data_IF_813423652743
#
_entry.id   IF_813423652743
#
_cell.length_a   1.000
_cell.length_b   1.000
_cell.length_c   1.000
_cell.angle_alpha   90.00
_cell.angle_beta   90.00
_cell.angle_gamma   90.00
#
_symmetry.space_group_name_H-M   'P 1'
#
loop_
_entity.id
_entity.type
_entity.pdbx_description
1 polymer ?
#
# COMPACT_ATOMS: atom_id res chain seq x y z
N UNK A 1 4.10 -5.26 30.38
CA UNK A 1 4.54 -4.30 29.66
C UNK A 1 4.79 -4.12 28.20
N UNK A 2 5.17 -4.99 27.43
CA UNK A 2 5.32 -5.35 26.21
C UNK A 2 3.97 -5.74 25.23
N UNK A 3 3.45 -6.08 26.21
CA UNK A 3 1.60 -6.65 26.04
C UNK A 3 1.24 -5.13 25.85
N UNK A 4 1.35 -4.47 26.62
CA UNK A 4 0.37 -3.34 27.25
C UNK A 4 0.90 -2.39 25.79
N UNK A 5 2.12 -2.28 25.57
CA UNK A 5 2.23 -1.97 24.29
C UNK A 5 1.95 -1.95 23.06
N UNK A 6 1.90 -2.95 22.41
CA UNK A 6 1.78 -4.11 21.67
C UNK A 6 0.07 -3.61 21.50
N UNK A 7 -0.84 -4.06 22.54
CA UNK A 7 -2.07 -3.65 22.57
C UNK A 7 -2.68 -2.36 22.13
N UNK A 8 -2.02 -1.63 22.99
CA UNK A 8 -2.24 0.23 22.68
C UNK A 8 -1.99 0.46 21.25
N UNK A 9 -0.94 -0.52 20.54
CA UNK A 9 -0.39 -0.20 19.03
C UNK A 9 -1.71 -0.43 18.35
N UNK A 10 -1.99 -1.81 18.64
CA UNK A 10 -3.45 -2.16 18.15
C UNK A 10 -5.02 -1.83 17.63
N UNK A 11 -4.74 -0.82 18.88
CA UNK A 11 -6.23 -0.07 19.07
C UNK A 11 -6.17 1.69 18.66
N UNK A 12 -4.53 1.74 17.74
CA UNK A 12 -4.43 2.77 17.25
C UNK A 12 -4.27 2.43 15.64
N UNK A 13 -3.98 1.39 15.36
CA UNK A 13 -2.71 1.06 14.05
C UNK A 13 -4.09 -0.24 13.16
N UNK A 14 -5.23 0.17 12.29
CA UNK A 14 -6.00 -1.17 12.00
C UNK A 14 -4.74 -2.05 11.09
N UNK A 15 -3.36 -1.98 10.52
CA UNK A 15 -2.27 -2.50 9.94
C UNK A 15 -1.72 -3.35 11.31
N UNK A 16 -1.79 -4.69 11.57
CA UNK A 16 -1.73 -6.15 12.45
C UNK A 16 -0.33 -6.54 11.73
N UNK A 17 -0.15 -6.48 10.79
CA UNK A 17 1.06 -7.30 10.30
C UNK A 17 2.53 -7.22 10.60
N UNK A 18 3.20 -5.59 10.71
CA UNK A 18 3.36 -5.30 11.35
C UNK A 18 4.51 -5.92 12.88
N UNK A 19 3.44 -6.40 13.09
CA UNK A 19 3.71 -6.55 15.14
C UNK A 19 3.53 -8.24 15.08
N UNK A 20 2.55 -8.64 14.75
CA UNK A 20 2.19 -10.44 14.48
C UNK A 20 3.29 -11.05 14.91
N UNK A 21 4.38 -11.29 14.15
CA UNK A 21 5.80 -11.66 14.54
C UNK A 21 6.13 -11.56 16.24
N UNK A 22 6.18 -10.01 16.30
CA UNK A 22 6.74 -10.20 17.91
C UNK A 22 5.48 -10.56 18.82
N UNK A 23 3.80 -10.53 18.55
CA UNK A 23 2.93 -11.03 19.55
C UNK A 23 3.10 -12.54 19.56
N UNK A 24 3.39 -13.16 18.18
CA UNK A 24 3.57 -14.63 18.13
C UNK A 24 4.74 -14.86 18.93
N UNK A 25 6.00 -14.23 19.27
CA UNK A 25 7.02 -14.15 20.42
C UNK A 25 6.40 -14.34 21.51
N UNK A 26 6.01 -12.99 21.77
CA UNK A 26 5.38 -12.75 23.52
C UNK A 26 4.45 -13.86 23.63
N UNK A 27 3.55 -14.49 23.33
CA UNK A 27 2.69 -15.57 23.73
C UNK A 27 3.87 -17.24 23.55
N UNK A 28 4.59 -17.17 23.25
CA UNK A 28 5.75 -18.73 23.11
C UNK A 28 6.48 -18.13 24.16
N UNK A 29 6.75 -16.81 24.70
CA UNK A 29 7.60 -16.32 26.16
C UNK A 29 9.07 -16.45 25.10
N UNK A 30 9.38 -16.30 23.82
CA UNK A 30 10.28 -16.12 23.12
C UNK A 30 11.08 -14.42 23.51
N UNK A 31 12.61 -14.49 23.75
CA UNK A 31 13.36 -13.29 23.74
C UNK A 31 12.88 -12.49 22.28
N UNK A 32 13.01 -11.28 22.33
CA UNK A 32 13.40 -11.17 20.95
C UNK A 32 15.36 -10.77 20.37
N UNK A 33 15.39 -11.28 19.38
CA UNK A 33 16.94 -11.02 19.12
C UNK A 33 17.44 -9.43 19.36
N UNK A 34 18.53 -9.75 19.46
CA UNK A 34 19.05 -8.07 19.70
C UNK A 34 18.85 -7.41 18.04
N UNK A 35 18.43 -6.14 18.06
CA UNK A 35 18.51 -5.43 16.90
C UNK A 35 19.80 -5.05 16.19
N UNK A 36 20.81 -5.27 16.97
CA UNK A 36 21.78 -4.62 16.70
C UNK A 36 22.86 -6.12 17.30
N UNK A 37 23.37 -6.69 16.93
CA UNK A 37 23.91 -8.05 17.03
C UNK A 37 25.66 -7.93 17.33
N UNK A 38 25.80 -7.36 16.30
CA UNK A 38 27.80 -6.52 15.77
C UNK A 38 27.97 -5.20 15.93
N UNK A 39 29.00 -4.97 15.91
CA UNK A 39 29.65 -3.87 15.51
C UNK A 39 29.15 -3.64 13.96
N UNK A 40 28.83 -4.58 12.70
CA UNK A 40 28.62 -3.94 11.77
C UNK A 40 27.37 -3.82 11.16
N UNK A 41 26.37 -4.61 11.82
CA UNK A 41 25.23 -4.37 12.34
C UNK A 41 24.84 -2.41 12.67
N UNK A 42 25.71 -2.24 14.01
CA UNK A 42 25.12 -1.21 14.39
C UNK A 42 26.20 -0.01 13.15
N UNK A 43 26.82 -0.73 12.62
CA UNK A 43 27.54 0.64 11.63
C UNK A 43 26.24 0.64 10.32
N UNK A 44 25.96 -0.32 10.28
CA UNK A 44 24.68 -0.17 9.29
C UNK A 44 23.46 0.39 8.96
N UNK A 45 23.14 0.49 10.33
CA UNK A 45 22.06 1.38 11.33
C UNK A 45 22.07 2.45 11.10
N UNK A 46 23.63 2.86 11.42
CA UNK A 46 24.15 4.37 11.49
C UNK A 46 23.70 4.64 10.22
N UNK A 47 24.27 3.98 9.05
CA UNK A 47 24.45 4.46 7.36
C UNK A 47 22.77 4.56 6.99
N UNK A 48 22.15 3.31 7.15
CA UNK A 48 20.94 3.56 7.08
C UNK A 48 20.13 4.88 7.71
N UNK A 49 20.34 5.57 8.59
CA UNK A 49 19.66 6.54 9.51
C UNK A 49 20.57 7.93 8.50
N UNK A 50 21.91 7.56 8.16
CA UNK A 50 21.92 9.03 7.83
C UNK A 50 21.62 8.47 5.99
N UNK A 51 21.68 7.87 5.25
CA UNK A 51 20.52 7.33 4.21
C UNK A 51 19.18 7.96 4.13
N UNK A 52 18.48 7.61 5.37
CA UNK A 52 17.11 8.24 5.08
C UNK A 52 16.77 9.66 5.22
N UNK A 53 17.97 9.92 5.99
CA UNK A 53 18.01 11.89 6.43
C UNK A 53 18.08 12.76 5.12
N UNK A 54 19.12 12.18 4.75
CA UNK A 54 19.71 12.62 3.33
C UNK A 54 18.38 12.49 2.13
N UNK A 55 17.91 11.51 2.46
CA UNK A 55 16.34 11.35 1.16
C UNK A 55 15.65 12.70 1.15
N UNK A 56 14.95 12.52 2.98
CA UNK A 56 14.37 13.50 3.02
C UNK A 56 14.70 14.96 3.17
N UNK A 57 15.93 15.35 2.85
CA UNK A 57 16.40 16.82 2.52
C UNK A 57 16.72 16.51 0.86
N UNK A 58 16.27 15.78 0.27
CA UNK A 58 16.27 15.52 -1.81
C UNK A 58 17.39 15.35 -1.83
N UNK A 59 18.48 14.92 -0.96
CA UNK A 59 19.63 14.29 -1.67
C UNK A 59 20.47 13.25 -1.95
N UNK A 60 19.50 12.77 -3.01
CA UNK A 60 19.25 11.15 -3.46
C UNK A 60 20.38 10.54 -3.76
N UNK A 61 21.28 11.42 -4.18
CA UNK A 61 22.78 10.64 -4.73
C UNK A 61 23.30 10.42 -3.64
N UNK A 62 23.18 10.88 -2.36
CA UNK A 62 24.23 10.79 -0.93
C UNK A 62 23.50 9.46 -0.58
N UNK A 63 21.91 9.55 -0.69
CA UNK A 63 20.87 8.56 0.11
C UNK A 63 21.50 7.12 -0.58
N UNK A 64 21.48 6.99 -1.59
CA UNK A 64 21.81 6.00 -2.55
C UNK A 64 23.64 5.30 -1.85
N UNK A 65 24.13 6.06 -2.01
CA UNK A 65 25.73 5.70 -1.66
C UNK A 65 25.39 5.11 -0.26
N UNK A 66 25.03 5.78 0.62
CA UNK A 66 24.88 5.71 2.21
C UNK A 66 24.03 4.32 2.47
N UNK A 67 22.99 4.00 1.82
CA UNK A 67 21.85 2.82 1.55
C UNK A 67 22.98 1.54 0.94
N UNK A 68 23.70 1.86 -0.08
CA UNK A 68 24.45 0.88 -0.66
C UNK A 68 25.52 0.57 0.58
N UNK A 69 25.74 0.87 1.11
CA UNK A 69 27.15 0.69 2.27
C UNK A 69 26.78 0.20 3.67
N UNK A 70 25.03 0.48 3.87
CA UNK A 70 24.47 -0.21 4.82
C UNK A 70 24.03 -1.52 4.18
N UNK A 71 23.68 -2.01 3.14
CA UNK A 71 23.48 -3.21 2.67
C UNK A 71 24.26 -4.06 2.76
N UNK A 72 25.59 -3.40 1.84
CA UNK A 72 27.02 -4.57 1.97
C UNK A 72 27.47 -4.63 3.33
N UNK A 73 27.56 -3.63 4.53
CA UNK A 73 27.69 -4.22 5.66
C UNK A 73 27.04 -5.41 6.50
N UNK A 74 25.45 -5.14 5.75
CA UNK A 74 24.09 -6.08 6.50
C UNK A 74 23.14 -6.23 5.26
N UNK A 75 23.31 -7.49 4.53
CA UNK A 75 22.99 -7.96 3.64
C UNK A 75 21.24 -8.15 3.76
N UNK A 76 20.97 -8.58 5.25
CA UNK A 76 19.71 -8.95 5.27
C UNK A 76 19.23 -7.86 6.22
N UNK A 77 18.76 -6.80 5.83
CA UNK A 77 18.52 -5.33 6.37
C UNK A 77 16.79 -5.39 5.78
N UNK A 78 16.40 -5.20 6.41
CA UNK A 78 14.42 -5.20 5.41
C UNK A 78 14.19 -3.89 5.11
N UNK A 79 14.41 -2.88 6.04
CA UNK A 79 14.27 -1.39 5.87
C UNK A 79 14.69 -0.80 5.07
N UNK A 80 16.37 -1.54 5.21
CA UNK A 80 17.21 -0.40 4.09
C UNK A 80 17.42 -1.25 2.96
N UNK A 81 16.53 -2.28 2.20
CA UNK A 81 16.45 -2.64 0.91
C UNK A 81 15.00 -2.13 0.70
N UNK A 82 14.15 -1.63 1.59
CA UNK A 82 12.94 -1.28 0.94
C UNK A 82 13.80 0.31 0.87
N UNK A 83 14.34 1.17 1.53
CA UNK A 83 14.57 2.43 1.22
C UNK A 83 15.65 2.53 -0.20
N UNK A 84 16.53 1.55 -0.69
CA UNK A 84 17.25 1.45 -1.40
C UNK A 84 16.01 1.05 -3.23
N UNK A 85 15.41 0.08 -2.82
CA UNK A 85 14.17 -0.15 -3.52
C UNK A 85 13.27 0.97 -3.77
N UNK A 86 13.15 1.70 -3.01
CA UNK A 86 12.77 3.12 -3.46
C UNK A 86 13.39 4.02 -3.71
N UNK A 87 14.66 4.47 -3.76
CA UNK A 87 15.42 5.01 -4.48
C UNK A 87 15.66 4.46 -5.97
N UNK A 88 15.87 3.23 -6.27
CA UNK A 88 15.71 2.59 -7.28
C UNK A 88 14.68 3.23 -8.20
N UNK A 89 13.15 3.03 -7.57
CA UNK A 89 11.96 3.09 -8.11
C UNK A 89 12.08 4.99 -8.43
N UNK A 90 12.05 5.56 -7.91
CA UNK A 90 12.11 7.25 -8.08
C UNK A 90 13.24 7.64 -9.38
N UNK A 91 14.26 6.67 -9.33
CA UNK A 91 15.23 7.04 -10.32
C UNK A 91 15.07 6.70 -11.65
N UNK A 92 13.81 5.82 -11.90
CA UNK A 92 12.81 4.88 -12.64
C UNK A 92 13.48 3.67 -13.35
N UNK A 93 14.59 2.94 -12.26
CA UNK A 93 15.10 1.74 -12.08
C UNK A 93 14.04 0.62 -11.69
N UNK A 94 13.07 0.48 -12.14
CA UNK A 94 12.03 -0.36 -11.45
C UNK A 94 12.42 -2.15 -11.82
N UNK A 95 13.22 -2.48 -12.53
CA UNK A 95 13.27 -4.30 -12.60
C UNK A 95 14.51 -4.50 -11.05
N UNK A 96 15.42 -3.19 -11.06
CA UNK A 96 16.40 -3.15 -9.70
C UNK A 96 15.33 -2.95 -8.44
N UNK A 97 14.49 -2.15 -8.22
CA UNK A 97 13.63 -1.83 -7.37
C UNK A 97 12.89 -3.48 -7.19
N UNK A 98 12.38 -3.75 -8.22
CA UNK A 98 11.67 -5.07 -7.99
C UNK A 98 12.68 -6.17 -7.24
N UNK A 99 13.74 -6.25 -8.25
CA UNK A 99 14.55 -7.48 -7.52
C UNK A 99 14.97 -7.46 -6.10
N UNK A 100 15.22 -5.95 -5.41
CA UNK A 100 15.75 -5.30 -4.34
C UNK A 100 14.33 -5.94 -3.20
N UNK A 101 12.93 -5.67 -3.60
CA UNK A 101 11.43 -6.19 -2.92
C UNK A 101 11.83 -7.79 -2.60
N UNK A 102 12.27 -8.46 -4.18
CA UNK A 102 12.31 -9.88 -3.84
C UNK A 102 12.91 -10.27 -3.03
N UNK A 103 14.64 -9.78 -2.63
CA UNK A 103 15.54 -10.13 -1.86
C UNK A 103 15.40 -10.22 -0.31
N UNK A 104 13.72 -9.58 -0.14
CA UNK A 104 13.18 -9.41 1.49
C UNK A 104 12.58 -10.94 2.37
N UNK A 105 13.53 -11.24 3.01
CA UNK A 105 12.96 -12.53 3.36
C UNK A 105 11.39 -12.89 4.19
N UNK A 106 11.37 -14.54 3.58
CA UNK A 106 10.18 -14.80 3.89
C UNK A 106 9.81 -15.19 5.30
N UNK A 107 8.91 -14.98 5.88
CA UNK A 107 8.03 -14.83 7.13
C UNK A 107 9.13 -13.52 8.04
N UNK A 108 9.65 -12.10 7.53
CA UNK A 108 9.89 -11.11 8.18
C UNK A 108 8.49 -10.60 7.85
N UNK A 109 7.80 -9.45 9.05
CA UNK A 109 6.82 -8.50 9.03
C UNK A 109 6.66 -7.66 7.06
N UNK A 110 8.08 -7.51 6.84
CA UNK A 110 8.00 -6.39 5.52
C UNK A 110 7.67 -7.41 4.56
N UNK A 111 8.03 -9.13 4.66
CA UNK A 111 7.48 -9.65 3.06
C UNK A 111 6.65 -8.92 2.45
N UNK A 112 5.02 -9.19 3.80
CA UNK A 112 4.12 -8.71 2.76
C UNK A 112 3.80 -7.62 2.11
N UNK A 113 4.32 -6.61 2.67
CA UNK A 113 4.30 -5.11 1.71
C UNK A 113 5.09 -5.03 0.72
N UNK A 114 6.52 -5.55 0.63
CA UNK A 114 7.19 -6.21 -0.23
C UNK A 114 7.06 -6.70 -1.68
N UNK A 115 6.16 -7.72 -1.09
CA UNK A 115 5.18 -8.75 -2.39
C UNK A 115 4.34 -7.79 -3.34
N UNK A 116 3.35 -6.82 -2.24
CA UNK A 116 2.19 -5.94 -2.62
C UNK A 116 3.14 -4.48 -3.80
N UNK A 117 4.81 -4.63 -3.24
CA UNK A 117 5.32 -3.38 -4.02
C UNK A 117 5.83 -3.78 -5.51
N UNK A 118 6.18 -5.36 -5.13
CA UNK A 118 6.39 -6.33 -6.62
C UNK A 118 5.51 -5.82 -7.25
N UNK A 119 4.21 -6.64 -6.79
CA UNK A 119 2.93 -6.62 -8.01
C UNK A 119 2.51 -4.98 -8.69
N UNK A 120 2.63 -4.16 -8.18
CA UNK A 120 2.46 -2.45 -8.45
C UNK A 120 4.04 -2.27 -9.66
N UNK A 121 5.00 -2.64 -9.06
CA UNK A 121 6.54 -2.12 -10.21
C UNK A 121 6.17 -3.35 -11.67
N UNK A 122 5.18 -4.69 -11.25
CA UNK A 122 4.86 -5.56 -12.67
C UNK A 122 4.04 -4.25 -13.34
N UNK A 123 3.13 -4.03 -12.94
CA UNK A 123 2.22 -3.61 -14.12
C UNK A 123 2.53 -2.21 -14.56
N UNK A 124 3.50 -1.55 -13.86
CA UNK A 124 4.54 -0.25 -14.19
C UNK A 124 5.55 -0.70 -15.32
N UNK A 125 5.77 -1.86 -15.07
CA UNK A 125 7.01 -2.53 -16.16
C UNK A 125 6.06 -2.90 -17.81
N UNK A 126 4.48 -2.72 -17.55
CA UNK A 126 3.64 -3.12 -18.53
C UNK A 126 3.19 -4.85 -18.57
N UNK A 127 3.46 -5.41 -17.61
CA UNK A 127 3.48 -6.74 -16.91
C UNK A 127 1.94 -7.10 -16.27
N UNK A 128 1.27 -6.26 -16.30
CA UNK A 128 -0.44 -6.20 -16.09
C UNK A 128 -0.92 -7.58 -15.37
N UNK A 129 -0.69 -8.82 -16.41
CA UNK A 129 -1.05 -9.80 -16.09
C UNK A 129 -0.50 -10.50 -14.99
N UNK A 130 0.95 -10.48 -14.84
CA UNK A 130 1.70 -10.98 -13.40
C UNK A 130 1.17 -10.11 -11.94
N UNK A 131 1.11 -9.32 -12.45
CA UNK A 131 0.73 -7.74 -11.01
C UNK A 131 -0.74 -8.35 -10.61
N UNK A 132 -1.78 -8.70 -11.72
CA UNK A 132 -2.83 -9.25 -11.16
C UNK A 132 -2.66 -10.44 -10.24
N UNK A 133 -2.28 -11.84 -10.99
CA UNK A 133 -2.10 -13.06 -10.25
C UNK A 133 -1.66 -12.82 -8.97
N UNK A 134 -0.23 -12.08 -8.81
CA UNK A 134 0.53 -11.83 -7.47
C UNK A 134 -0.35 -11.26 -6.57
N UNK A 135 -1.29 -10.53 -7.37
CA UNK A 135 -2.24 -9.64 -6.07
C UNK A 135 -3.55 -10.35 -5.67
N UNK A 136 -3.75 -11.01 -6.52
CA UNK A 136 -4.49 -12.62 -6.32
C UNK A 136 -4.49 -13.30 -5.27
N UNK A 137 -3.05 -13.68 -5.62
CA UNK A 137 -2.18 -14.80 -4.51
C UNK A 137 -1.88 -13.99 -3.01
N UNK A 138 -1.51 -13.31 -3.02
CA UNK A 138 -1.34 -12.15 -1.69
C UNK A 138 -3.28 -11.93 -0.91
N UNK A 139 -3.90 -11.68 -1.81
CA UNK A 139 -5.54 -12.01 -1.09
C UNK A 139 -5.86 -13.13 -0.76
N UNK A 140 -5.46 -14.28 -1.32
CA UNK A 140 -5.54 -15.37 -0.72
C UNK A 140 -4.92 -15.75 0.42
N UNK A 141 -3.89 -14.97 0.93
CA UNK A 141 -2.82 -15.66 1.23
C UNK A 141 -3.13 -14.91 3.12
N UNK A 142 -4.04 -13.68 2.95
CA UNK A 142 -4.63 -12.92 3.64
C UNK A 142 -6.36 -11.88 3.36
N UNK A 143 -6.84 -12.72 3.83
CA UNK A 143 -8.11 -12.87 3.65
C UNK A 143 -9.05 -11.84 4.12
N UNK A 144 -8.70 -11.38 5.35
CA UNK A 144 -8.89 -10.29 6.46
C UNK A 144 -8.18 -8.89 5.73
N UNK A 145 -7.39 -9.13 4.78
CA UNK A 145 -6.70 -7.56 4.10
C UNK A 145 -7.61 -7.26 2.64
N UNK A 146 -7.73 -6.15 2.58
CA UNK A 146 -8.30 -6.19 1.52
C UNK A 146 -7.68 -5.15 0.54
N UNK A 147 -5.69 -4.61 0.95
CA UNK A 147 -5.56 -3.69 0.32
C UNK A 147 -4.94 -4.64 -0.92
N UNK A 148 -4.79 -5.71 -1.45
CA UNK A 148 -4.11 -6.32 -2.80
C UNK A 148 -5.09 -6.29 -3.38
N UNK A 149 -6.82 -6.34 -2.72
CA UNK A 149 -7.57 -6.53 -4.52
C UNK A 149 -8.37 -4.86 -4.45
N UNK A 150 -8.14 -3.94 -3.55
CA UNK A 150 -8.04 -2.43 -3.75
C UNK A 150 -7.14 -2.35 -4.88
N UNK A 151 -5.75 -2.63 -4.61
CA UNK A 151 -4.64 -2.53 -5.44
C UNK A 151 -4.99 -2.93 -6.69
N UNK A 152 -5.48 -4.21 -6.90
CA UNK A 152 -6.12 -5.44 -8.20
C UNK A 152 -6.97 -4.12 -9.05
N UNK A 153 -8.21 -3.86 -7.96
CA UNK A 153 -9.52 -2.80 -8.60
C UNK A 153 -8.59 -1.60 -9.46
N UNK A 154 -7.44 -1.19 -8.48
CA UNK A 154 -6.55 0.44 -9.45
C UNK A 154 -6.16 0.15 -10.65
N UNK A 155 -5.13 -0.84 -10.74
CA UNK A 155 -4.61 -1.94 -11.85
C UNK A 155 -5.58 -1.89 -12.86
N UNK A 156 -6.51 -2.65 -12.63
CA UNK A 156 -7.61 -2.87 -13.64
C UNK A 156 -8.59 -1.81 -13.95
N UNK A 157 -8.63 -0.68 -13.36
CA UNK A 157 -9.61 0.38 -13.62
C UNK A 157 -8.65 1.33 -14.11
N UNK A 158 -7.11 1.63 -14.16
CA UNK A 158 -6.09 1.97 -15.13
C UNK A 158 -6.03 1.76 -16.34
N UNK A 159 -6.48 0.10 -16.87
CA UNK A 159 -6.02 -0.68 -17.90
C UNK A 159 -7.04 -0.48 -18.58
N UNK A 160 -8.17 0.21 -17.62
CA UNK A 160 -9.82 0.16 -18.37
C UNK A 160 -10.34 -1.25 -18.87
N UNK A 161 -9.75 -1.73 -17.90
CA UNK A 161 -10.94 -3.61 -17.08
C UNK A 161 -11.69 -3.21 -16.73
N UNK A 162 -12.87 -2.14 -16.65
CA UNK A 162 -13.88 -1.52 -15.29
C UNK A 162 -14.56 -2.56 -14.95
N UNK A 163 -15.06 -3.95 -15.55
CA UNK A 163 -15.71 -4.67 -14.99
C UNK A 163 -15.08 -5.81 -14.08
N UNK A 164 -13.65 -6.11 -14.06
CA UNK A 164 -12.64 -6.62 -13.47
C UNK A 164 -12.67 -6.03 -12.42
N UNK A 165 -12.43 -4.63 -12.55
CA UNK A 165 -12.05 -3.80 -11.69
C UNK A 165 -13.05 -3.85 -10.31
N UNK A 166 -14.55 -3.74 -11.20
CA UNK A 166 -15.54 -3.84 -10.12
C UNK A 166 -15.71 -4.82 -9.25
N UNK A 167 -15.05 -6.20 -10.11
CA UNK A 167 -15.52 -7.30 -9.15
C UNK A 167 -14.28 -7.03 -8.27
N UNK A 168 -13.34 -6.48 -8.26
CA UNK A 168 -12.04 -6.69 -7.14
C UNK A 168 -12.66 -6.31 -6.68
N UNK A 169 -13.28 -4.81 -6.38
CA UNK A 169 -13.64 -3.74 -5.43
C UNK A 169 -14.60 -4.59 -4.64
N UNK A 170 -16.02 -5.18 -5.35
CA UNK A 170 -16.88 -6.07 -4.58
C UNK A 170 -16.40 -6.61 -3.89
N UNK A 171 -15.24 -7.66 -3.83
CA UNK A 171 -14.83 -8.16 -3.35
C UNK A 171 -14.13 -8.13 -2.00
N UNK A 172 -13.27 -6.46 -2.26
CA UNK A 172 -12.43 -5.79 -1.35
C UNK A 172 -13.96 -5.65 -0.18
N UNK A 173 -14.86 -5.17 -0.88
CA UNK A 173 -16.13 -4.42 0.07
C UNK A 173 -16.61 -5.66 1.03
N UNK A 174 -17.01 -6.71 0.57
CA UNK A 174 -17.38 -8.08 1.19
C UNK A 174 -16.18 -8.65 2.25
N UNK A 175 -15.26 -8.05 2.35
CA UNK A 175 -14.04 -8.29 3.15
C UNK A 175 -14.16 -7.07 4.43
N UNK A 176 -14.87 -6.27 4.66
CA UNK A 176 -14.59 -5.08 5.40
C UNK A 176 -15.89 -5.47 6.63
N UNK A 177 -15.53 -5.84 8.04
CA UNK A 177 -16.11 -5.68 8.67
C UNK A 177 -16.56 -4.40 9.36
N UNK A 178 -15.67 -3.46 9.42
CA UNK A 178 -16.39 -2.07 10.02
C UNK A 178 -15.79 -1.16 9.10
N UNK A 179 -16.70 -0.23 8.68
CA UNK A 179 -16.56 1.37 7.65
C UNK A 179 -15.20 1.71 8.53
N UNK A 180 -14.11 2.19 7.94
CA UNK A 180 -13.49 3.19 8.03
C UNK A 180 -13.00 4.54 7.42
N UNK A 181 -12.47 5.83 7.89
CA UNK A 181 -12.17 6.66 6.79
C UNK A 181 -11.26 5.79 5.30
N UNK A 182 -10.61 5.31 5.78
CA UNK A 182 -9.03 4.75 5.03
C UNK A 182 -10.02 4.48 3.45
N UNK A 183 -11.37 3.75 3.55
CA UNK A 183 -12.01 3.39 2.74
C UNK A 183 -12.57 3.89 1.63
N UNK A 184 -11.87 5.28 2.10
CA UNK A 184 -13.16 5.98 0.73
C UNK A 184 -12.27 5.53 -0.58
N UNK A 185 -11.24 5.43 -0.49
CA UNK A 185 -10.47 5.27 -1.63
C UNK A 185 -10.91 4.05 -2.78
N UNK A 186 -11.14 2.97 -2.32
CA UNK A 186 -11.73 1.99 -2.52
C UNK A 186 -13.22 2.02 -3.55
N UNK A 187 -14.01 3.30 -2.41
CA UNK A 187 -15.38 3.58 -3.18
C UNK A 187 -15.01 4.74 -4.35
N UNK A 188 -14.17 5.43 -4.16
CA UNK A 188 -13.83 6.43 -5.31
C UNK A 188 -13.75 5.50 -6.61
N UNK A 189 -13.01 4.23 -6.19
CA UNK A 189 -12.33 3.99 -7.33
C UNK A 189 -13.16 3.27 -8.25
N UNK A 190 -14.16 2.47 -7.13
CA UNK A 190 -15.23 1.52 -7.51
C UNK A 190 -16.29 2.60 -8.40
N UNK A 191 -16.36 3.56 -7.53
CA UNK A 191 -17.35 4.63 -8.39
C UNK A 191 -17.56 4.73 -10.00
N UNK A 192 -15.74 5.20 -10.22
CA UNK A 192 -15.07 5.69 -11.09
C UNK A 192 -15.44 4.07 -12.19
N UNK A 193 -15.44 3.01 -11.72
CA UNK A 193 -15.25 2.00 -12.64
C UNK A 193 -16.91 1.81 -13.07
N UNK A 194 -17.95 1.88 -12.42
CA UNK A 194 -19.33 1.76 -12.06
C UNK A 194 -19.67 2.60 -13.25
N UNK A 195 -19.23 4.34 -12.96
CA UNK A 195 -19.55 5.22 -13.90
C UNK A 195 -19.43 4.74 -15.75
N UNK A 196 -18.06 4.66 -15.27
CA UNK A 196 -17.25 3.89 -16.52
C UNK A 196 -18.42 2.68 -17.36
N UNK A 197 -18.79 1.97 -16.89
CA UNK A 197 -20.16 1.05 -17.38
C UNK A 197 -20.69 1.12 -17.34
N UNK A 198 -21.42 2.45 -17.05
CA UNK A 198 -22.75 2.88 -17.25
C UNK A 198 -24.11 2.65 -15.84
N UNK A 199 -23.14 2.27 -14.95
CA UNK A 199 -23.91 1.51 -13.63
C UNK A 199 -24.42 2.89 -12.62
N UNK A 200 -24.62 4.02 -13.16
CA UNK A 200 -24.55 5.16 -12.54
C UNK A 200 -25.38 5.77 -11.11
N UNK A 201 -26.71 4.62 -11.21
CA UNK A 201 -26.84 4.31 -9.39
C UNK A 201 -26.19 3.86 -8.48
N UNK A 202 -25.63 2.97 -8.49
CA UNK A 202 -24.24 2.45 -7.70
C UNK A 202 -23.00 3.50 -7.76
N UNK A 203 -23.16 3.84 -8.88
CA UNK A 203 -21.12 4.89 -9.10
C UNK A 203 -21.71 6.19 -8.11
N UNK A 204 -22.78 6.43 -8.19
CA UNK A 204 -23.44 7.55 -7.20
C UNK A 204 -23.21 7.17 -6.06
N UNK A 205 -23.79 6.04 -5.30
CA UNK A 205 -23.70 5.69 -3.76
C UNK A 205 -22.57 5.81 -3.70
N UNK A 206 -21.43 5.17 -4.33
CA UNK A 206 -20.23 4.77 -3.99
C UNK A 206 -19.48 5.97 -4.00
N UNK A 207 -19.33 7.08 -4.88
CA UNK A 207 -18.97 8.56 -4.60
C UNK A 207 -19.68 9.39 -3.49
N UNK A 208 -20.49 9.50 -3.03
CA UNK A 208 -21.14 9.38 -2.19
C UNK A 208 -20.96 9.40 -0.73
N UNK A 209 -20.69 7.88 -0.65
CA UNK A 209 -19.88 7.25 0.72
C UNK A 209 -18.52 7.96 0.89
N UNK A 210 -17.44 7.64 -0.02
CA UNK A 210 -16.55 8.69 -0.47
C UNK A 210 -16.43 9.64 0.23
N UNK A 211 -17.48 10.48 0.21
CA UNK A 211 -17.41 11.82 1.00
C UNK A 211 -17.94 11.45 2.25
N UNK A 212 -18.70 11.04 2.67
CA UNK A 212 -19.07 10.81 4.12
C UNK A 212 -17.79 9.95 4.65
N UNK A 213 -17.10 9.19 4.39
CA UNK A 213 -16.12 8.71 4.75
C UNK A 213 -14.56 9.85 5.33
N UNK A 214 -14.86 10.53 3.74
CA UNK A 214 -13.62 11.45 3.72
C UNK A 214 -14.35 12.92 3.20
N UNK A 215 -14.86 13.48 4.32
CA UNK A 215 -15.47 14.90 3.99
C UNK A 215 -14.54 16.03 2.78
N UNK A 216 -15.15 16.82 1.96
CA UNK A 216 -14.26 17.25 1.28
C UNK A 216 -13.03 16.81 0.27
N UNK A 217 -12.81 15.58 -0.04
CA UNK A 217 -11.85 14.84 -0.44
C UNK A 217 -12.26 15.52 -2.23
N UNK A 218 -11.23 16.57 -2.41
CA UNK A 218 -11.27 17.19 -4.14
C UNK A 218 -11.29 16.40 -4.82
N UNK A 219 -10.46 14.97 -4.77
CA UNK A 219 -11.17 14.53 -5.93
C UNK A 219 -11.99 13.59 -6.50
N UNK A 220 -12.98 13.33 -5.38
CA UNK A 220 -14.12 12.50 -5.28
C UNK A 220 -15.57 13.65 -5.43
N UNK A 221 -15.21 15.32 -5.03
CA UNK A 221 -15.78 16.19 -5.56
C UNK A 221 -15.95 17.06 -6.11
N UNK A 222 -14.97 16.94 -7.20
CA UNK A 222 -14.42 17.48 -8.92
C UNK A 222 -15.01 15.94 -9.40
N UNK A 223 -15.10 14.70 -9.28
CA UNK A 223 -15.68 13.40 -10.36
C UNK A 223 -16.95 13.32 -10.17
N UNK A 224 -17.65 13.61 -8.80
CA UNK A 224 -19.12 13.51 -8.77
C UNK A 224 -19.77 15.14 -9.08
N UNK A 225 -19.12 16.26 -9.37
CA UNK A 225 -19.36 17.33 -9.51
C UNK A 225 -19.51 17.22 -10.97
N UNK A 226 -19.16 16.67 -11.72
CA UNK A 226 -18.76 16.30 -13.39
C UNK A 226 -19.60 15.61 -13.69
N UNK A 227 -19.80 14.36 -13.48
CA UNK A 227 -20.76 12.99 -13.70
C UNK A 227 -22.11 13.54 -13.61
N UNK A 228 -22.47 14.78 -12.22
CA UNK A 228 -23.55 15.51 -12.00
C UNK A 228 -24.27 16.08 -13.34
N UNK A 229 -23.39 17.00 -13.87
CA UNK A 229 -23.60 18.11 -14.89
C UNK A 229 -23.45 17.16 -16.26
N UNK A 230 -22.86 16.45 -16.52
CA UNK A 230 -23.04 15.14 -17.81
C UNK A 230 -24.53 14.65 -17.83
N UNK A 231 -24.50 13.91 -16.41
CA UNK A 231 -26.28 13.52 -16.21
C UNK A 231 -27.39 14.40 -16.54
N UNK A 232 -26.80 15.65 -15.96
CA UNK A 232 -28.08 16.96 -15.93
C UNK A 232 -28.95 16.89 -14.60
N UNK A 233 -28.29 15.96 -13.84
CA UNK A 233 -28.86 16.14 -12.34
C UNK A 233 -28.40 16.95 -11.33
N UNK A 234 -28.34 17.15 -10.03
CA UNK A 234 -28.22 17.71 -9.12
C UNK A 234 -27.55 18.95 -9.39
N UNK A 235 -27.60 19.94 -10.14
CA UNK A 235 -26.40 20.68 -11.00
C UNK A 235 -26.43 22.06 -9.95
N UNK A 236 -27.46 22.28 -9.09
CA UNK A 236 -26.98 23.34 -8.00
C UNK A 236 -26.04 22.87 -7.00
N UNK A 237 -25.84 21.44 -6.56
CA UNK A 237 -25.17 20.90 -5.72
C UNK A 237 -23.64 20.93 -6.59
N UNK A 238 -24.03 20.12 -7.48
CA UNK A 238 -22.51 20.18 -8.37
C UNK A 238 -21.61 21.69 -8.21
N UNK A 239 -22.40 23.04 -8.66
CA UNK A 239 -22.05 23.92 -8.05
C UNK A 239 -21.72 24.28 -6.99
N UNK A 240 -21.40 24.20 -5.93
CA UNK A 240 -21.22 24.25 -4.71
C UNK A 240 -19.78 22.81 -4.46
N UNK A 241 -19.72 22.03 -5.40
CA UNK A 241 -18.19 21.24 -5.41
C UNK A 241 -17.03 21.69 -5.92
#
# INVERSE_FOLDING_TARGET
>A
KASEIYQNYLETVSNTYMIEPALARLENNEMPEAVVASVRDGMAEALFNISSAMRQEGAETMALIYSRLAGFLRPDFPINQILLAEIYGFQGRKESAKSLYETIRQGTPHRWMADLRVALILDELDRTEEAVSALRSLANDRPDSVESLVSMGDILRARERFKEAIAAYDEAVARIDEMEQRHWVLFYGRGIALERTKLWQRAEEDLLLALELQPGQPYVLNYLGYSWVEQGVNMERAREM
#
